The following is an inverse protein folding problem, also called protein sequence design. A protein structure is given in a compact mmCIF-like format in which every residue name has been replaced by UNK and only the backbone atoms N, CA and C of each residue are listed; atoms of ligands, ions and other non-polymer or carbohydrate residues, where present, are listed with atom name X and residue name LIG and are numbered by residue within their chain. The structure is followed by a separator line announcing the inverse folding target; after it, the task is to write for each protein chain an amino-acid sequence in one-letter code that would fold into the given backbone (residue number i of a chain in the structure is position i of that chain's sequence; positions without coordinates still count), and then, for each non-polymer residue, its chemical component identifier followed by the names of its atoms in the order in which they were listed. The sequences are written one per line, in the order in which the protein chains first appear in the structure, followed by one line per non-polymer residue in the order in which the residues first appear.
data_IF_952299049681
#
_entry.id   IF_952299049681
#
_cell.length_a   1.000
_cell.length_b   1.000
_cell.length_c   1.000
_cell.angle_alpha   90.00
_cell.angle_beta   90.00
_cell.angle_gamma   90.00
#
_symmetry.space_group_name_H-M   'P 1'
#
loop_
_entity.id
_entity.type
_entity.pdbx_description
1 polymer ?
#
# COMPACT_ATOMS: atom_id res chain seq x y z
N UNK A 1 -9.90 8.36 9.94
CA UNK A 1 -10.52 9.38 9.53
C UNK A 1 -9.67 10.31 8.52
N UNK A 2 -10.43 11.47 7.50
CA UNK A 2 -9.87 12.08 6.73
C UNK A 2 -10.18 13.24 6.42
N UNK A 3 -9.42 14.56 6.34
CA UNK A 3 -9.44 15.76 6.21
C UNK A 3 -9.11 16.52 5.31
N UNK A 4 -9.97 17.74 5.11
CA UNK A 4 -9.51 18.29 3.78
C UNK A 4 -8.44 19.20 4.00
N UNK A 5 -7.28 19.00 3.19
CA UNK A 5 -5.83 20.26 3.49
C UNK A 5 -6.53 21.48 3.01
N UNK A 6 -5.65 22.21 3.54
CA UNK A 6 -6.10 23.71 3.63
C UNK A 6 -4.79 23.50 2.34
N UNK A 7 -5.17 23.91 0.88
CA UNK A 7 -5.13 24.39 -0.05
C UNK A 7 -4.19 25.49 -0.17
N UNK A 8 -5.00 26.73 0.58
CA UNK A 8 -5.04 27.80 0.05
C UNK A 8 -3.28 27.96 0.62
N UNK A 9 -3.36 28.12 2.15
CA UNK A 9 -2.08 27.92 3.05
C UNK A 9 -1.06 26.62 2.73
N UNK A 10 -1.09 25.88 1.69
CA UNK A 10 -0.60 24.75 1.63
C UNK A 10 1.16 25.31 0.58
N UNK A 11 2.46 24.87 1.35
CA UNK A 11 3.29 25.51 0.25
C UNK A 11 3.49 24.79 -0.92
N UNK A 12 2.80 23.45 -1.41
CA UNK A 12 2.83 23.42 -2.82
C UNK A 12 2.02 23.41 -3.43
N UNK A 13 0.70 24.06 -3.10
CA UNK A 13 -0.11 25.00 -3.69
C UNK A 13 0.16 25.00 -5.37
N UNK A 14 1.27 26.11 -5.55
CA UNK A 14 1.62 25.94 -7.44
C UNK A 14 1.81 25.40 -7.93
N UNK A 15 2.15 24.06 -7.36
CA UNK A 15 2.89 22.80 -8.06
C UNK A 15 1.40 21.83 -8.06
N UNK A 16 0.78 21.77 -6.82
CA UNK A 16 -0.59 20.90 -7.00
C UNK A 16 -1.61 21.45 -7.96
N UNK A 17 -1.75 22.95 -8.19
CA UNK A 17 -2.23 23.74 -9.18
C UNK A 17 -1.78 23.67 -10.76
N UNK A 18 -0.48 23.69 -10.98
CA UNK A 18 0.24 23.48 -12.53
C UNK A 18 0.46 21.68 -12.34
N UNK A 19 0.16 20.70 -11.86
CA UNK A 19 0.26 19.50 -12.42
C UNK A 19 -1.42 18.86 -12.49
N UNK A 20 -2.43 19.32 -11.40
CA UNK A 20 -3.77 18.34 -11.43
C UNK A 20 -4.51 18.96 -12.81
N UNK A 21 -3.94 19.63 -13.62
CA UNK A 21 -4.98 20.06 -15.37
C UNK A 21 -4.26 18.57 -16.58
N UNK A 22 -3.28 18.10 -16.05
CA UNK A 22 -2.49 17.80 -17.06
C UNK A 22 -3.27 15.82 -17.00
N UNK A 23 -3.54 15.52 -17.99
CA UNK A 23 -4.05 14.55 -18.32
C UNK A 23 -3.67 13.13 -17.39
N UNK A 24 -2.20 13.01 -17.39
CA UNK A 24 -1.17 12.00 -16.66
C UNK A 24 -0.22 12.78 -15.77
N UNK A 25 -0.95 13.55 -14.46
CA UNK A 25 0.21 13.87 -13.46
C UNK A 25 0.77 12.98 -12.79
N UNK A 26 1.21 11.56 -13.25
CA UNK A 26 1.58 10.86 -12.65
C UNK A 26 3.43 10.11 -12.95
N UNK A 27 4.49 10.19 -12.40
CA UNK A 27 5.62 9.05 -12.81
C UNK A 27 6.00 8.17 -12.44
N UNK A 28 6.20 7.04 -12.72
CA UNK A 28 7.17 5.92 -11.95
C UNK A 28 8.81 5.86 -11.32
N UNK A 29 8.92 5.02 -10.33
CA UNK A 29 10.28 5.25 -9.89
C UNK A 29 10.77 4.46 -9.89
N UNK A 30 11.69 3.21 -10.16
CA UNK A 30 12.34 1.85 -10.07
C UNK A 30 13.73 1.92 -9.02
N UNK A 31 13.86 1.56 -8.47
CA UNK A 31 15.31 1.66 -7.48
C UNK A 31 15.50 0.52 -6.81
N UNK A 32 16.95 -0.13 -6.92
CA UNK A 32 17.12 -1.12 -5.90
C UNK A 32 17.27 -0.98 -4.57
N UNK A 33 16.59 -1.91 -3.53
CA UNK A 33 16.46 -1.62 -1.94
C UNK A 33 17.72 -2.67 -1.26
N UNK A 34 18.78 -2.46 -0.77
CA UNK A 34 19.36 -3.45 -0.31
C UNK A 34 18.32 -4.13 1.14
N UNK A 35 17.98 -5.15 1.02
CA UNK A 35 16.77 -6.25 1.59
C UNK A 35 18.29 -6.81 2.88
N UNK A 36 19.59 -6.76 2.50
CA UNK A 36 20.35 -8.13 3.30
C UNK A 36 19.80 -8.29 4.90
N UNK A 37 20.00 -7.07 5.91
CA UNK A 37 19.64 -7.22 7.13
C UNK A 37 17.82 -7.67 6.90
N UNK A 38 17.32 -7.04 6.54
CA UNK A 38 16.16 -7.37 6.71
C UNK A 38 15.53 -8.92 6.41
N UNK A 39 16.25 -9.76 5.39
CA UNK A 39 16.28 -11.16 5.08
C UNK A 39 17.01 -11.90 6.60
N UNK A 40 18.12 -11.39 6.52
CA UNK A 40 18.52 -11.83 7.62
C UNK A 40 17.68 -12.08 9.04
N UNK A 41 16.93 -10.66 9.30
CA UNK A 41 15.98 -11.44 10.20
C UNK A 41 14.57 -11.64 9.98
N UNK A 42 14.64 -11.69 9.17
CA UNK A 42 12.74 -12.42 8.95
C UNK A 42 13.23 -14.21 9.08
N UNK A 43 14.36 -14.95 8.33
CA UNK A 43 14.89 -15.56 8.32
C UNK A 43 15.14 -16.17 9.65
N UNK A 44 15.72 -15.49 10.57
CA UNK A 44 15.61 -15.52 12.24
C UNK A 44 14.29 -16.00 12.93
N UNK A 45 13.52 -15.10 12.52
CA UNK A 45 12.19 -15.08 12.93
C UNK A 45 11.01 -15.74 12.40
N UNK A 46 11.27 -16.48 11.19
CA UNK A 46 10.69 -17.52 10.32
C UNK A 46 9.42 -16.55 9.73
N UNK A 47 9.06 -15.22 9.78
CA UNK A 47 8.92 -14.23 8.72
C UNK A 47 9.05 -14.55 7.62
N UNK A 48 7.51 -14.32 6.74
CA UNK A 48 7.90 -14.28 5.15
C UNK A 48 8.56 -12.85 4.44
N UNK A 49 9.25 -12.60 4.16
CA UNK A 49 9.84 -11.65 3.76
C UNK A 49 9.24 -10.60 2.67
N UNK A 50 8.11 -11.30 1.91
CA UNK A 50 7.21 -10.47 1.36
C UNK A 50 6.02 -9.88 2.53
N UNK A 51 5.96 -10.60 3.48
CA UNK A 51 4.93 -9.79 4.60
C UNK A 51 5.60 -8.65 5.07
N UNK A 52 7.22 -8.88 5.56
CA UNK A 52 7.99 -7.94 6.20
C UNK A 52 7.73 -6.84 5.15
N UNK A 53 7.94 -6.52 3.98
CA UNK A 53 8.26 -5.87 2.93
C UNK A 53 6.89 -5.32 2.90
N UNK A 54 5.90 -5.47 2.91
CA UNK A 54 4.84 -4.96 2.99
C UNK A 54 4.65 -3.60 3.87
N UNK A 55 4.78 -4.50 5.35
CA UNK A 55 4.61 -3.75 6.79
C UNK A 55 5.55 -2.30 6.11
N UNK A 56 6.60 -2.23 5.85
CA UNK A 56 7.80 -1.10 5.89
C UNK A 56 7.23 -0.23 4.63
N UNK A 57 6.63 -0.75 3.34
CA UNK A 57 6.41 -0.20 2.59
C UNK A 57 5.17 1.11 3.40
N UNK A 58 4.15 0.11 3.69
CA UNK A 58 3.09 1.01 4.18
C UNK A 58 3.39 2.19 5.47
N UNK A 59 4.57 1.27 6.44
CA UNK A 59 4.39 2.37 7.47
C UNK A 59 5.39 3.22 7.27
N UNK A 60 6.44 3.40 5.81
CA UNK A 60 7.00 4.39 5.85
C UNK A 60 5.73 5.57 5.17
N UNK A 61 4.58 5.09 4.03
CA UNK A 61 3.58 5.63 3.29
C UNK A 61 2.77 6.28 4.68
N UNK A 62 2.37 5.90 5.88
CA UNK A 62 2.11 6.43 7.23
C UNK A 62 2.64 7.53 7.86
N UNK A 63 4.12 7.42 7.70
CA UNK A 63 4.78 8.19 8.25
C UNK A 63 5.15 9.26 7.36
N UNK A 64 5.11 9.19 6.27
CA UNK A 64 5.20 10.16 5.12
C UNK A 64 3.86 10.72 4.59
N UNK A 65 3.52 11.72 4.99
CA UNK A 65 2.22 12.33 4.79
C UNK A 65 2.08 12.49 3.59
N UNK A 66 2.59 13.23 2.38
CA UNK A 66 2.00 12.88 1.17
C UNK A 66 1.51 11.35 0.97
N UNK A 67 1.79 10.59 1.27
CA UNK A 67 1.48 9.22 0.72
C UNK A 67 0.27 9.05 1.18
N UNK A 68 -0.67 9.65 2.00
CA UNK A 68 -1.88 9.60 2.33
C UNK A 68 -2.68 10.54 1.89
N UNK A 69 -2.40 11.84 0.86
CA UNK A 69 -3.32 12.50 0.19
C UNK A 69 -4.11 11.38 -0.59
N UNK A 70 -5.16 11.91 -1.08
CA UNK A 70 -6.30 11.26 -2.16
C UNK A 70 -6.96 12.84 -2.46
N UNK A 71 -7.09 12.28 -3.89
CA UNK A 71 -8.16 13.48 -4.62
C UNK A 71 -9.51 13.18 -4.56
N UNK A 72 -10.56 13.86 -4.30
CA UNK A 72 -11.79 14.35 -4.19
C UNK A 72 -12.25 15.47 -4.50
N UNK A 73 -13.23 14.98 -5.47
CA UNK A 73 -14.17 16.24 -5.91
C UNK A 73 -12.80 17.69 -6.42
N UNK A 74 -11.88 17.51 -6.53
CA UNK A 74 -10.70 18.38 -7.31
C UNK A 74 -9.71 18.79 -5.58
N UNK A 75 -10.39 18.07 -5.00
CA UNK A 75 -9.51 19.03 -3.38
C UNK A 75 -8.84 17.51 -2.90
N UNK A 76 -8.16 18.25 -2.02
CA UNK A 76 -7.01 17.39 -1.54
C UNK A 76 -7.60 16.85 -0.14
N UNK A 77 -7.80 15.34 0.19
CA UNK A 77 -8.16 14.97 1.40
C UNK A 77 -6.52 14.24 2.23
N UNK A 78 -6.77 14.37 3.03
CA UNK A 78 -5.63 13.22 3.75
C UNK A 78 -6.24 12.49 5.12
N UNK A 79 -6.20 11.59 4.44
CA UNK A 79 -5.92 10.29 5.49
C UNK A 79 -5.12 10.52 6.56
N UNK A 80 -6.04 10.11 8.18
CA UNK A 80 -5.11 9.55 9.25
C UNK A 80 -3.87 8.52 8.61
N UNK A 81 -4.61 7.46 8.10
CA UNK A 81 -4.32 6.16 8.18
C UNK A 81 -4.36 5.64 6.52
N UNK A 82 -3.25 5.52 6.17
CA UNK A 82 -3.53 4.37 4.66
C UNK A 82 -2.88 2.44 5.18
N UNK A 83 -3.72 1.97 4.51
CA UNK A 83 -4.48 0.61 4.22
C UNK A 83 -3.58 -0.33 3.04
N UNK A 84 -3.55 -1.44 3.39
CA UNK A 84 -2.28 -2.18 2.57
C UNK A 84 -3.76 -2.72 1.58
N UNK A 85 -3.56 -2.79 0.35
CA UNK A 85 -4.00 -4.02 -0.45
C UNK A 85 -3.04 -4.82 -1.51
N UNK A 86 -3.25 -6.13 -1.40
CA UNK A 86 -1.99 -7.02 -2.57
C UNK A 86 -2.90 -7.71 -3.35
N UNK A 87 -1.89 -8.24 -4.14
CA UNK A 87 -2.18 -9.33 -5.24
C UNK A 87 -1.94 -10.79 -4.29
N UNK A 88 -3.32 -11.37 -4.60
CA UNK A 88 -2.25 -12.95 -3.99
C UNK A 88 -2.75 -13.93 -5.03
N UNK A 89 -1.79 -14.47 -5.26
CA UNK A 89 -1.74 -15.70 -6.90
C UNK A 89 -2.39 -17.18 -6.08
N UNK A 90 -3.42 -17.59 -7.17
CA UNK A 90 -4.15 -18.74 -6.64
C UNK A 90 -3.80 -19.72 -7.27
N UNK A 91 -3.95 -20.99 -7.01
CA UNK A 91 -3.45 -22.24 -7.72
C UNK A 91 -3.99 -22.46 -9.05
N UNK A 92 -4.91 -21.48 -9.62
CA UNK A 92 -5.55 -21.94 -10.89
C UNK A 92 -4.13 -20.99 -11.70
N UNK A 93 -3.46 -20.60 -11.60
CA UNK A 93 -2.56 -19.31 -12.46
C UNK A 93 -3.56 -18.12 -12.43
N UNK A 94 -4.63 -17.58 -11.41
CA UNK A 94 -5.35 -16.25 -11.73
C UNK A 94 -4.43 -15.62 -10.23
N UNK A 95 -5.28 -14.53 -9.97
CA UNK A 95 -5.27 -13.58 -8.41
C UNK A 95 -6.22 -13.23 -8.25
N UNK A 96 -6.36 -12.69 -6.39
CA UNK A 96 -7.00 -12.49 -6.24
C UNK A 96 -6.64 -11.16 -5.10
N UNK A 97 -7.25 -9.91 -4.79
CA UNK A 97 -6.56 -9.15 -3.88
C UNK A 97 -7.31 -9.29 -2.38
N UNK A 98 -6.29 -9.18 -1.49
CA UNK A 98 -6.38 -9.69 -0.24
C UNK A 98 -6.75 -7.50 0.31
N UNK A 99 -7.03 -7.32 1.09
CA UNK A 99 -7.20 -6.11 2.10
C UNK A 99 -6.54 -6.75 3.81
N UNK A 100 -6.23 -5.41 4.02
CA UNK A 100 -5.84 -5.50 5.24
C UNK A 100 -5.46 -3.61 5.88
N UNK A 101 -5.95 -3.67 7.32
CA UNK A 101 -5.65 -2.91 7.83
C UNK A 101 -4.23 -2.10 8.42
N UNK A 102 -3.55 -1.02 8.41
CA UNK A 102 -2.48 -1.15 9.35
C UNK A 102 -2.31 -0.85 10.64
N UNK A 103 -1.17 -2.08 10.95
CA UNK A 103 -1.43 -2.09 12.35
C UNK A 103 0.58 -1.37 12.47
N UNK A 104 0.74 -0.42 13.86
CA UNK A 104 1.94 -0.29 13.52
C UNK A 104 2.98 -1.20 14.66
N UNK A 105 1.96 -2.06 15.41
CA UNK A 105 2.72 -3.38 15.71
C UNK A 105 3.41 -4.32 14.67
N UNK A 106 4.36 -4.58 14.59
CA UNK A 106 4.76 -5.38 13.74
C UNK A 106 4.50 -6.98 13.61
N UNK A 107 3.87 -7.68 14.75
CA UNK A 107 3.65 -9.00 14.92
C UNK A 107 1.94 -9.11 14.72
N UNK A 108 1.48 -7.99 15.12
CA UNK A 108 -0.02 -7.96 14.69
C UNK A 108 -0.21 -7.49 13.23
N UNK A 109 0.79 -6.80 12.47
CA UNK A 109 0.46 -6.31 10.94
C UNK A 109 0.38 -8.07 10.22
N UNK A 110 1.42 -8.63 10.42
CA UNK A 110 1.81 -9.94 9.67
C UNK A 110 1.02 -10.65 10.12
N UNK A 111 0.32 -11.22 11.56
CA UNK A 111 -0.93 -12.03 11.97
C UNK A 111 -2.22 -11.32 10.70
N UNK A 112 -2.49 -10.56 10.56
CA UNK A 112 -3.85 -9.73 10.41
C UNK A 112 -3.42 -9.83 8.88
N UNK A 113 -2.19 -9.61 8.29
CA UNK A 113 -2.32 -9.84 6.77
C UNK A 113 -2.30 -10.88 6.13
N UNK A 114 -1.85 -12.31 7.35
CA UNK A 114 -1.70 -13.35 6.80
C UNK A 114 -2.63 -14.04 6.75
N UNK A 115 -3.31 -13.62 7.64
CA UNK A 115 -4.89 -14.01 7.43
C UNK A 115 -5.64 -13.47 5.91
N UNK A 116 -5.72 -12.45 5.95
CA UNK A 116 -6.59 -11.62 5.01
C UNK A 116 -5.72 -12.28 3.75
N UNK A 117 -4.72 -13.04 3.45
CA UNK A 117 -3.51 -13.67 2.47
C UNK A 117 -4.51 -15.08 2.39
N UNK A 118 -4.21 -15.59 3.31
CA UNK A 118 -4.83 -17.09 3.80
C UNK A 118 -6.62 -16.94 3.33
N UNK A 119 -7.65 -16.07 3.72
CA UNK A 119 -8.71 -16.36 3.76
C UNK A 119 -8.99 -16.18 1.75
N UNK A 120 -8.65 -15.66 1.06
CA UNK A 120 -8.68 -15.34 -0.34
C UNK A 120 -7.81 -16.45 -1.00
N UNK A 121 -7.26 -17.27 -0.29
CA UNK A 121 -6.38 -17.77 -1.13
C UNK A 121 -7.29 -19.51 -1.31
N UNK A 122 -8.36 -19.68 -0.49
CA UNK A 122 -9.44 -20.74 -0.13
C UNK A 122 -10.67 -20.00 -1.22
N UNK A 123 -10.72 -19.16 -1.42
CA UNK A 123 -11.71 -18.31 -2.50
C UNK A 123 -11.99 -18.93 -3.80
N UNK A 124 -13.07 -18.85 -4.28
CA UNK A 124 -13.55 -18.83 -6.10
C UNK A 124 -14.16 -18.06 -6.64
N UNK A 125 -13.49 -17.29 -7.16
CA UNK A 125 -15.00 -16.19 -7.92
C UNK A 125 -14.07 -14.87 -7.77
N UNK A 126 -15.00 -13.84 -8.83
CA UNK A 126 -14.56 -12.60 -9.42
C UNK A 126 -13.51 -11.70 -8.66
N UNK A 127 -12.56 -11.06 -9.49
CA UNK A 127 -11.62 -10.07 -8.64
C UNK A 127 -12.65 -9.29 -8.22
N UNK A 128 -12.88 -8.74 -6.51
CA UNK A 128 -13.14 -7.61 -5.79
C UNK A 128 -12.55 -6.46 -5.22
N UNK A 129 -12.44 -5.49 -6.32
CA UNK A 129 -12.10 -4.07 -5.57
C UNK A 129 -12.49 -3.71 -4.54
N UNK A 130 -12.00 -3.08 -3.71
CA UNK A 130 -12.55 -2.14 -2.22
C UNK A 130 -12.48 -1.26 -2.94
N UNK A 131 -13.96 -0.46 -2.25
CA UNK A 131 -14.31 0.90 -2.66
C UNK A 131 -13.47 1.90 -1.42
N UNK A 132 -12.49 1.70 -0.71
CA UNK A 132 -11.86 2.23 0.22
C UNK A 132 -11.00 3.00 -0.64
N UNK A 133 -10.55 4.32 -0.45
CA UNK A 133 -9.80 4.91 -1.13
C UNK A 133 -8.22 5.18 -0.16
N UNK A 134 -8.53 4.79 0.68
CA UNK A 134 -7.82 4.61 1.56
C UNK A 134 -6.44 3.81 1.71
N UNK A 135 -6.39 2.71 0.66
CA UNK A 135 -5.67 1.66 0.46
C UNK A 135 -4.40 2.13 -0.66
N UNK A 136 -3.04 1.66 -0.18
CA UNK A 136 -2.65 1.27 -1.14
C UNK A 136 -2.17 -0.16 -1.73
N UNK A 137 -1.78 -0.12 -2.77
CA UNK A 137 -2.05 -1.59 -3.65
C UNK A 137 -0.26 -2.11 -3.98
N UNK A 138 -0.13 -3.13 -2.94
CA UNK A 138 1.10 -3.56 -3.15
C UNK A 138 1.33 -5.16 -4.35
N UNK A 139 2.35 -4.95 -5.11
CA UNK A 139 2.10 -6.49 -5.74
C UNK A 139 3.40 -6.73 -5.56
N UNK A 140 3.51 -8.30 -5.48
CA UNK A 140 5.29 -8.77 -5.31
C UNK A 140 5.20 -9.64 -6.38
N UNK A 141 6.34 -9.79 -7.25
CA UNK A 141 6.42 -10.43 -8.62
C UNK A 141 7.67 -11.35 -8.27
N UNK A 142 7.45 -12.78 -7.68
CA UNK A 142 9.04 -13.40 -6.90
C UNK A 142 9.40 -14.16 -8.21
N UNK A 143 9.13 -14.27 -9.29
CA UNK A 143 9.72 -15.11 -10.83
C UNK A 143 10.74 -14.17 -11.55
N UNK A 144 10.80 -12.71 -11.24
CA UNK A 144 11.34 -11.61 -11.89
C UNK A 144 12.36 -10.45 -10.94
N UNK A 145 13.51 -10.38 -11.91
CA UNK A 145 14.52 -9.55 -11.11
C UNK A 145 14.98 -8.38 -12.17
#
# INVERSE_FOLDING_TARGET
MAEYLDVANWSRRDLFEFFIGYTNPYFNVCTQIDVTNLKAFVNQQHYKISLALHYFALRVANEIEPFRYRLKDEKVLVYDVVNGGTTVLLPNESFAYAYFDYQRDFEKFLTDMSKAVDDVRTGSGPLKPTLRDDVIYHTTLPWIS
#
